data_IF_425187623011
#
_entry.id   IF_425187623011
#
_cell.length_a   1.000
_cell.length_b   1.000
_cell.length_c   1.000
_cell.angle_alpha   90.00
_cell.angle_beta   90.00
_cell.angle_gamma   90.00
#
_symmetry.space_group_name_H-M   'P 1'
#
loop_
_entity.id
_entity.type
_entity.pdbx_description
1 polymer ?
#
# COMPACT_ATOMS: atom_id res chain seq x y z
N UNK A 1 1.59 -7.42 -5.88
CA UNK A 1 0.64 -6.41 -6.38
C UNK A 1 0.99 -5.82 -5.01
N UNK A 2 0.80 -4.44 -5.42
CA UNK A 2 0.55 -3.48 -4.03
C UNK A 2 -0.79 -2.42 -4.28
N UNK A 3 -1.34 -2.46 -3.22
CA UNK A 3 -2.41 -1.41 -3.79
C UNK A 3 -2.27 -0.56 -2.77
N UNK A 4 -2.09 0.77 -2.98
CA UNK A 4 -2.67 1.63 -1.86
C UNK A 4 -3.93 2.57 -2.50
N UNK A 5 -5.13 2.74 -0.96
CA UNK A 5 -5.80 3.80 -1.57
C UNK A 5 -6.50 4.57 -0.18
N UNK A 6 -7.62 5.69 -0.47
CA UNK A 6 -7.87 5.81 1.03
C UNK A 6 -9.27 5.20 0.41
N UNK A 7 -10.14 5.13 1.75
CA UNK A 7 -11.66 4.80 1.70
C UNK A 7 -12.95 5.82 2.36
N UNK A 8 -13.13 6.17 1.09
CA UNK A 8 -14.11 7.52 1.28
C UNK A 8 -15.33 6.87 2.28
N UNK A 9 -15.87 5.76 2.13
CA UNK A 9 -16.53 5.18 3.18
C UNK A 9 -16.02 5.84 4.78
N UNK A 10 -14.34 6.12 4.63
CA UNK A 10 -14.12 6.41 6.39
C UNK A 10 -13.73 7.56 6.55
N UNK A 11 -13.98 8.45 5.27
CA UNK A 11 -13.31 9.83 5.51
C UNK A 11 -14.55 10.50 5.39
N UNK A 12 -15.54 10.46 4.59
CA UNK A 12 -16.99 11.14 4.07
C UNK A 12 -17.94 10.89 5.23
N UNK A 13 -17.87 9.77 5.50
CA UNK A 13 -19.09 8.75 6.12
C UNK A 13 -18.80 8.26 7.51
N UNK A 14 -19.64 7.82 8.34
CA UNK A 14 -19.10 6.97 9.28
C UNK A 14 -18.68 7.92 10.27
N UNK A 15 -16.60 6.71 10.75
CA UNK A 15 -16.12 7.00 11.60
C UNK A 15 -15.46 8.56 11.48
N UNK A 16 -15.52 9.40 10.01
CA UNK A 16 -14.72 10.23 10.05
C UNK A 16 -13.12 10.56 9.99
N UNK A 17 -12.61 9.49 9.28
CA UNK A 17 -10.95 9.44 9.76
C UNK A 17 -10.31 10.00 8.78
N UNK A 18 -9.57 10.95 8.29
CA UNK A 18 -9.26 11.69 7.14
C UNK A 18 -7.33 11.69 7.40
N UNK A 19 -6.80 11.86 6.04
CA UNK A 19 -5.55 11.19 5.93
C UNK A 19 -5.49 9.76 6.47
N UNK A 20 -6.43 8.49 6.42
CA UNK A 20 -5.92 7.55 6.80
C UNK A 20 -5.73 6.26 4.92
N UNK A 21 -4.72 6.08 4.75
CA UNK A 21 -4.74 5.14 3.85
C UNK A 21 -4.39 3.94 4.07
N UNK A 22 -4.89 3.07 3.24
CA UNK A 22 -4.63 1.10 3.17
C UNK A 22 -4.31 0.74 2.15
N UNK A 23 -2.84 -0.04 3.09
CA UNK A 23 -2.39 -0.48 1.50
C UNK A 23 -2.30 -2.52 2.03
N UNK A 24 -2.65 -2.85 0.87
CA UNK A 24 -2.72 -4.17 0.40
C UNK A 24 -1.68 -4.75 -0.13
N UNK A 25 -1.14 -5.74 -0.06
CA UNK A 25 -0.30 -6.69 -0.85
C UNK A 25 -0.23 -7.96 -0.89
N UNK A 26 -0.26 -8.72 -2.55
CA UNK A 26 -0.21 -10.27 -2.44
C UNK A 26 1.15 -10.46 -3.18
N UNK A 27 2.58 -10.97 -2.80
CA UNK A 27 3.40 -11.30 -3.47
C UNK A 27 3.42 -13.24 -4.19
N UNK A 28 3.87 -13.11 -5.38
CA UNK A 28 4.17 -14.72 -5.90
C UNK A 28 4.98 -14.78 -6.13
N UNK A 29 5.63 -16.08 -6.65
CA UNK A 29 7.00 -17.00 -7.23
C UNK A 29 8.39 -15.82 -6.79
N UNK A 30 9.15 -15.17 -7.30
CA UNK A 30 10.76 -15.04 -6.40
C UNK A 30 10.22 -13.80 -5.66
N UNK A 31 9.18 -12.75 -5.54
CA UNK A 31 8.77 -11.72 -4.63
C UNK A 31 7.70 -12.65 -3.42
N UNK A 32 7.44 -13.20 -3.36
CA UNK A 32 7.32 -14.35 -2.22
C UNK A 32 8.88 -14.87 -1.52
N UNK A 33 9.06 -15.73 -2.33
CA UNK A 33 10.18 -16.22 -1.90
C UNK A 33 11.88 -16.02 -1.97
N UNK A 34 11.80 -14.90 -1.87
CA UNK A 34 12.83 -14.06 -2.01
C UNK A 34 12.75 -12.90 -1.29
N UNK A 35 13.52 -12.90 -0.05
CA UNK A 35 12.95 -11.64 0.46
C UNK A 35 13.98 -10.47 0.33
N UNK A 36 14.66 -10.31 -0.58
CA UNK A 36 15.54 -9.25 -0.97
C UNK A 36 15.26 -8.50 -2.19
N UNK A 37 14.53 -9.46 -3.06
CA UNK A 37 13.71 -9.23 -4.25
C UNK A 37 12.25 -8.41 -3.75
N UNK A 38 11.68 -9.05 -2.29
CA UNK A 38 10.88 -8.28 -2.38
C UNK A 38 11.06 -7.19 -1.46
N UNK A 39 12.43 -6.81 -0.92
CA UNK A 39 12.09 -5.43 -0.34
C UNK A 39 12.74 -4.53 -1.19
N UNK A 40 13.31 -5.04 -1.90
CA UNK A 40 13.97 -3.97 -3.60
C UNK A 40 12.17 -3.39 -3.68
N UNK A 41 11.36 -4.48 -3.98
CA UNK A 41 10.05 -3.95 -4.50
C UNK A 41 9.58 -3.23 -3.74
N UNK A 42 9.40 -3.43 -2.29
CA UNK A 42 8.48 -2.65 -1.59
C UNK A 42 9.50 -1.15 -1.31
N UNK A 43 10.75 -1.12 -1.28
CA UNK A 43 11.57 0.42 -1.40
C UNK A 43 11.24 0.91 -2.85
N UNK A 44 10.58 0.28 -3.65
CA UNK A 44 10.54 1.27 -4.75
C UNK A 44 9.28 1.88 -4.81
N UNK A 45 8.38 0.99 -4.70
CA UNK A 45 6.90 1.15 -4.16
C UNK A 45 6.42 2.22 -3.57
N UNK A 46 6.83 2.08 -2.22
CA UNK A 46 6.65 2.98 -1.22
C UNK A 46 7.74 4.32 -1.30
N UNK A 47 8.56 4.29 -2.05
CA UNK A 47 9.25 6.03 -2.26
C UNK A 47 8.69 6.55 -3.36
N UNK A 48 7.26 6.23 -4.05
CA UNK A 48 6.18 7.26 -5.20
C UNK A 48 6.23 7.57 -3.85
N UNK A 49 6.02 8.74 -4.05
CA UNK A 49 5.33 10.25 -2.75
C UNK A 49 4.01 10.34 -3.65
N UNK A 50 2.82 9.76 -3.21
CA UNK A 50 1.76 9.85 -3.48
C UNK A 50 1.51 10.75 -2.41
N UNK A 51 0.99 12.36 -3.38
CA UNK A 51 0.52 13.53 -2.17
C UNK A 51 -0.38 13.22 -2.02
N UNK A 52 -0.22 13.49 -0.52
CA UNK A 52 -1.66 13.93 -0.20
C UNK A 52 -1.06 15.20 0.10
#
# INVERSE_FOLDING_TARGET
>A
VVVKAEHHCMTHRGVREHESDMTTAIMLGAFKDDPATRDEFYKICMSMKGHG
#
